data_IF_215013638843
#
_entry.id   IF_215013638843
#
_cell.length_a   1.000
_cell.length_b   1.000
_cell.length_c   1.000
_cell.angle_alpha   90.00
_cell.angle_beta   90.00
_cell.angle_gamma   90.00
#
_symmetry.space_group_name_H-M   'P 1'
#
loop_
_entity.id
_entity.type
_entity.pdbx_description
1 polymer ?
#
# COMPACT_ATOMS: atom_id res chain seq x y z
N UNK A 1 21.79 -3.10 18.51
CA UNK A 1 21.56 -2.71 17.13
C UNK A 1 20.22 -3.41 17.06
N UNK A 2 19.13 -2.48 16.83
CA UNK A 2 17.87 -3.12 16.01
C UNK A 2 17.34 -3.33 14.73
N UNK A 3 16.58 -3.93 14.49
CA UNK A 3 16.46 -3.56 12.60
C UNK A 3 14.87 -4.09 12.51
N UNK A 4 14.46 -4.13 13.66
CA UNK A 4 12.91 -4.78 13.66
C UNK A 4 11.93 -3.45 13.10
N UNK A 5 11.01 -3.94 12.61
CA UNK A 5 10.21 -2.49 12.15
C UNK A 5 9.22 -2.36 13.87
N UNK A 6 8.94 -1.32 13.37
CA UNK A 6 7.92 -0.40 14.79
C UNK A 6 6.31 -1.22 14.41
N UNK A 7 5.36 -1.16 15.49
CA UNK A 7 4.42 -2.13 14.93
C UNK A 7 3.22 -0.96 14.11
N UNK A 8 3.65 0.47 13.68
CA UNK A 8 3.05 1.42 12.80
C UNK A 8 4.00 0.56 11.02
N UNK A 9 5.00 0.69 10.94
CA UNK A 9 5.58 -0.10 10.03
C UNK A 9 4.99 -1.61 9.70
N UNK A 10 4.85 -2.21 10.59
CA UNK A 10 4.34 -3.85 10.42
C UNK A 10 3.05 -3.56 10.23
N UNK A 11 1.85 -2.33 10.55
CA UNK A 11 0.76 -2.98 9.95
C UNK A 11 0.49 -2.00 8.69
N UNK A 12 1.26 -0.94 8.84
CA UNK A 12 1.22 -0.64 6.69
C UNK A 12 1.89 -1.74 6.03
N UNK A 13 2.57 -2.79 6.40
CA UNK A 13 3.11 -4.00 6.00
C UNK A 13 1.78 -4.84 5.35
N UNK A 14 1.42 -5.16 6.42
CA UNK A 14 0.24 -6.25 6.53
C UNK A 14 -0.80 -6.09 6.04
N UNK A 15 -1.37 -4.81 5.78
CA UNK A 15 -2.42 -3.95 5.12
C UNK A 15 -2.22 -4.16 3.89
N UNK A 16 -1.44 -3.80 2.99
CA UNK A 16 -0.88 -3.55 1.94
C UNK A 16 -0.69 -4.66 1.20
N UNK A 17 -0.12 -5.69 2.36
CA UNK A 17 0.00 -6.94 1.80
C UNK A 17 -1.40 -7.85 1.29
N UNK A 18 -2.16 -7.53 1.98
CA UNK A 18 -3.48 -7.62 2.29
C UNK A 18 -4.35 -7.39 1.10
N UNK A 19 -4.17 -6.12 0.82
CA UNK A 19 -5.50 -5.54 -0.30
C UNK A 19 -4.23 -6.29 -1.73
N UNK A 20 -3.02 -6.53 -1.58
CA UNK A 20 -2.64 -6.89 -2.72
C UNK A 20 -2.70 -7.69 -3.22
N UNK A 21 -2.68 -9.11 -2.55
CA UNK A 21 -3.44 -10.56 -2.02
C UNK A 21 -4.81 -10.54 -2.62
N UNK A 22 -5.62 -9.58 -1.96
CA UNK A 22 -7.19 -9.59 -2.59
C UNK A 22 -7.80 -9.49 -4.03
N UNK A 23 -6.47 -8.12 -4.71
CA UNK A 23 -6.59 -7.37 -5.95
C UNK A 23 -5.67 -7.99 -7.32
N UNK A 24 -5.19 -8.21 -6.75
CA UNK A 24 -3.55 -8.04 -7.83
C UNK A 24 -3.61 -9.55 -8.07
N UNK A 25 -4.83 -10.54 -9.07
CA UNK A 25 -4.53 -12.09 -9.26
C UNK A 25 -4.17 -11.63 -10.29
N UNK A 26 -3.49 -12.85 -11.11
CA UNK A 26 -2.86 -12.96 -12.24
C UNK A 26 -3.82 -12.99 -13.38
N UNK A 27 -5.34 -13.08 -13.16
CA UNK A 27 -6.52 -12.95 -14.17
C UNK A 27 -6.51 -11.07 -14.50
N UNK A 28 -6.57 -10.73 -13.00
CA UNK A 28 -6.64 -8.99 -12.72
C UNK A 28 -5.58 -8.49 -13.80
N UNK A 29 -4.39 -8.64 -13.46
CA UNK A 29 -3.27 -8.13 -13.81
C UNK A 29 -3.43 -8.11 -15.61
N UNK A 30 -3.38 -9.82 -16.47
CA UNK A 30 -4.06 -9.83 -17.78
C UNK A 30 -4.90 -8.92 -18.40
N UNK A 31 -6.20 -8.63 -17.44
CA UNK A 31 -6.71 -7.69 -17.95
C UNK A 31 -6.34 -6.72 -18.13
N UNK A 32 -5.79 -5.87 -17.07
CA UNK A 32 -4.86 -4.33 -17.33
C UNK A 32 -4.37 -4.12 -18.16
N UNK A 33 -3.45 -4.90 -17.96
CA UNK A 33 -2.65 -5.03 -19.26
C UNK A 33 -2.98 -5.03 -20.76
N UNK A 34 -3.87 -5.96 -21.35
CA UNK A 34 -5.10 -6.08 -22.19
C UNK A 34 -5.50 -4.51 -22.52
N UNK A 35 -6.57 -3.86 -21.80
CA UNK A 35 -7.05 -2.49 -21.22
C UNK A 35 -5.99 -1.66 -21.92
N UNK A 36 -4.98 -2.03 -21.51
CA UNK A 36 -3.68 -0.53 -21.60
C UNK A 36 -3.53 0.29 -20.39
N UNK A 37 -4.26 -0.39 -19.48
CA UNK A 37 -3.98 0.27 -18.14
C UNK A 37 -3.06 0.34 -17.40
N UNK A 38 -2.25 0.83 -17.04
CA UNK A 38 -1.01 0.50 -16.05
C UNK A 38 -1.31 0.47 -14.17
N UNK A 39 -2.54 1.02 -14.13
CA UNK A 39 -2.93 1.54 -12.36
C UNK A 39 -4.42 0.61 -12.40
N UNK A 40 -4.78 0.22 -11.10
CA UNK A 40 -6.00 -1.20 -11.17
C UNK A 40 -6.42 0.11 -10.31
N UNK A 41 -6.89 1.00 -10.79
CA UNK A 41 -7.84 2.09 -9.56
C UNK A 41 -9.01 1.58 -8.45
N UNK A 42 -9.17 0.23 -8.88
CA UNK A 42 -10.32 0.08 -7.59
C UNK A 42 -9.05 -0.96 -6.36
N UNK A 43 -7.70 -1.02 -6.82
CA UNK A 43 -6.82 -1.30 -5.63
C UNK A 43 -6.02 -0.70 -4.90
N UNK A 44 -6.31 0.57 -6.23
CA UNK A 44 -5.49 1.92 -5.56
C UNK A 44 -6.40 2.53 -4.46
N UNK A 45 -8.01 2.33 -4.58
CA UNK A 45 -8.55 3.11 -3.97
C UNK A 45 -8.54 2.33 -2.77
N UNK A 46 -8.06 0.77 -2.41
CA UNK A 46 -8.89 0.00 -1.43
C UNK A 46 -7.47 0.15 -0.60
N UNK A 47 -5.98 0.49 -1.51
CA UNK A 47 -4.82 0.90 -0.48
C UNK A 47 -5.54 2.17 -0.06
N UNK A 48 -6.08 3.13 -0.58
CA UNK A 48 -5.95 4.80 0.10
C UNK A 48 -7.11 4.41 1.38
N UNK A 49 -8.27 3.48 1.33
CA UNK A 49 -9.13 3.28 2.17
C UNK A 49 -8.65 3.23 3.62
N UNK A 50 -7.82 2.01 3.30
CA UNK A 50 -6.87 1.49 4.92
C UNK A 50 -5.40 2.69 5.43
N UNK A 51 -5.32 3.52 4.61
CA UNK A 51 -4.38 4.78 4.96
C UNK A 51 -3.58 4.69 4.65
N UNK A 52 -2.65 3.49 3.56
CA UNK A 52 -1.45 3.21 3.25
C UNK A 52 -0.98 4.31 2.10
N UNK A 53 -1.75 4.58 1.29
CA UNK A 53 -1.54 5.84 0.33
C UNK A 53 -1.28 7.03 1.47
N UNK A 54 -2.12 7.33 2.53
CA UNK A 54 -1.09 8.54 3.40
C UNK A 54 -0.54 8.11 4.64
N UNK A 55 0.05 7.42 4.20
CA UNK A 55 1.02 6.85 5.55
C UNK A 55 2.25 7.65 5.85
N UNK A 56 2.35 8.17 5.09
CA UNK A 56 3.69 9.21 5.45
C UNK A 56 3.15 10.83 5.01
N UNK A 57 2.32 10.94 4.91
CA UNK A 57 1.65 12.71 4.99
C UNK A 57 0.91 12.87 6.03
N UNK A 58 1.85 13.81 6.56
CA UNK A 58 1.27 14.43 7.63
C UNK A 58 -0.21 14.54 8.02
N UNK A 59 -0.59 14.91 9.70
CA UNK A 59 -1.95 15.05 9.81
C UNK A 59 -2.47 15.51 9.74
N UNK A 60 -1.79 16.86 9.25
CA UNK A 60 -2.73 18.23 8.99
C UNK A 60 -3.60 18.10 7.55
N UNK A 61 -2.44 17.20 6.95
CA UNK A 61 -3.12 16.74 5.36
C UNK A 61 -4.31 15.48 5.13
N UNK A 62 -4.78 15.40 6.64
CA UNK A 62 -5.41 13.99 6.77
C UNK A 62 -4.31 12.54 6.52
N UNK A 63 -3.07 12.14 6.44
CA UNK A 63 -2.18 11.42 6.73
C UNK A 63 -1.87 10.83 7.79
N UNK A 64 -1.04 9.86 7.68
CA UNK A 64 -0.74 9.05 9.36
C UNK A 64 0.58 9.96 9.87
N UNK A 65 0.88 10.24 9.21
CA UNK A 65 2.15 11.26 9.76
C UNK A 65 3.64 10.34 9.80
N UNK A 66 3.31 9.32 9.57
CA UNK A 66 4.24 8.17 9.85
C UNK A 66 5.68 8.49 8.76
N UNK A 67 6.65 8.14 9.09
CA UNK A 67 7.71 8.25 8.42
C UNK A 67 8.52 7.68 6.85
N UNK A 68 9.67 8.02 6.49
CA UNK A 68 9.86 7.39 4.80
C UNK A 68 9.57 5.34 5.33
N UNK A 69 9.81 5.28 6.17
CA UNK A 69 10.07 3.47 6.72
C UNK A 69 8.52 3.03 6.14
N UNK A 70 7.59 3.96 6.47
CA UNK A 70 6.01 3.61 6.47
C UNK A 70 6.21 3.07 4.90
N UNK A 71 6.33 4.20 3.96
CA UNK A 71 6.37 4.27 2.64
C UNK A 71 7.16 3.36 1.82
N UNK A 72 8.62 2.61 2.51
CA UNK A 72 9.34 1.83 1.67
C UNK A 72 8.52 0.65 2.16
N UNK A 73 8.37 -0.19 3.12
CA UNK A 73 7.30 -0.85 3.48
C UNK A 73 6.13 -1.21 2.61
N UNK A 74 5.59 -0.13 2.49
CA UNK A 74 4.57 -0.60 1.37
C UNK A 74 4.98 -0.55 -0.02
N UNK A 75 5.78 -0.21 -0.32
CA UNK A 75 6.82 -0.57 -1.76
C UNK A 75 6.97 -2.11 -1.94
N UNK A 76 7.60 -2.30 -0.72
CA UNK A 76 8.26 -3.57 -0.70
C UNK A 76 7.50 -4.77 -1.13
N UNK A 77 5.77 -4.79 -1.00
CA UNK A 77 4.86 -5.56 -1.33
C UNK A 77 4.20 -5.47 -2.50
N UNK A 78 5.07 -4.83 -3.59
CA UNK A 78 4.23 -4.59 -4.66
C UNK A 78 5.27 -5.36 -5.90
#
# INVERSE_FOLDING_TARGET
>A
MDFELGEEEQAIRDLTAQVLDDMSSHERLRALAAEGDHVDRKAWAALAATGVVGASIPETHGGLGLRFLATAVALEEV
#
